data_IF_837467167857
#
_entry.id   IF_837467167857
#
_cell.length_a   1.000
_cell.length_b   1.000
_cell.length_c   1.000
_cell.angle_alpha   90.00
_cell.angle_beta   90.00
_cell.angle_gamma   90.00
#
_symmetry.space_group_name_H-M   'P 1'
#
loop_
_entity.id
_entity.type
_entity.pdbx_description
1 polymer ?
#
# COMPACT_ATOMS: atom_id res chain seq x y z
N UNK A 1 -5.34 8.12 8.59
CA UNK A 1 -5.95 7.85 10.06
C UNK A 1 -6.67 8.24 10.10
N UNK A 2 -8.05 7.54 10.34
CA UNK A 2 -9.29 7.94 10.77
C UNK A 2 -9.61 9.17 11.19
N UNK A 3 -10.73 9.81 10.73
CA UNK A 3 -11.16 11.11 10.80
C UNK A 3 -10.65 12.34 11.30
N UNK A 4 -9.20 12.37 11.28
CA UNK A 4 -8.37 13.47 10.97
C UNK A 4 -7.91 14.06 12.60
N UNK A 5 -8.01 13.30 13.64
CA UNK A 5 -8.45 13.27 15.27
C UNK A 5 -6.67 14.31 15.33
N UNK A 6 -6.01 12.87 14.77
CA UNK A 6 -4.38 13.39 15.45
C UNK A 6 -3.45 14.89 14.70
N UNK A 7 -4.45 15.09 13.30
CA UNK A 7 -3.78 16.62 12.84
C UNK A 7 -4.71 17.67 13.76
N UNK A 8 -5.46 17.58 14.33
CA UNK A 8 -6.18 18.46 15.36
C UNK A 8 -5.47 18.84 16.43
N UNK A 9 -4.97 17.51 16.86
CA UNK A 9 -4.62 17.52 18.18
C UNK A 9 -3.02 18.12 18.07
N UNK A 10 -2.01 17.31 17.34
CA UNK A 10 -0.37 17.68 17.09
C UNK A 10 -0.29 18.58 16.23
N UNK A 11 -1.39 18.94 15.17
CA UNK A 11 -1.05 19.86 13.85
C UNK A 11 -0.38 21.18 14.46
N UNK A 12 -1.33 22.24 15.28
CA UNK A 12 -0.68 23.41 16.07
C UNK A 12 0.75 23.38 16.64
N UNK A 13 0.75 21.95 17.47
CA UNK A 13 2.50 21.66 18.12
C UNK A 13 3.03 21.74 17.13
N UNK A 14 3.27 20.37 15.95
CA UNK A 14 4.30 20.42 15.06
C UNK A 14 4.37 21.75 14.12
N UNK A 15 3.49 22.88 13.94
CA UNK A 15 3.57 24.05 13.21
C UNK A 15 4.37 24.54 13.97
N UNK A 16 4.41 24.86 15.23
CA UNK A 16 5.51 25.54 16.16
C UNK A 16 6.62 24.95 16.29
N UNK A 17 6.63 23.96 16.50
CA UNK A 17 8.08 22.93 16.20
C UNK A 17 8.91 23.24 14.66
N UNK A 18 8.35 23.85 13.57
CA UNK A 18 8.63 24.49 12.48
C UNK A 18 8.45 23.48 11.54
N UNK A 19 7.63 22.66 11.70
CA UNK A 19 7.03 21.53 10.71
C UNK A 19 5.88 22.17 9.94
N UNK A 20 6.42 21.77 8.38
CA UNK A 20 5.29 22.22 7.38
C UNK A 20 4.07 21.25 7.21
N UNK A 21 3.05 21.28 7.34
CA UNK A 21 1.80 20.64 7.45
C UNK A 21 1.66 20.06 6.18
N UNK A 22 1.38 19.03 5.67
CA UNK A 22 0.97 18.71 4.46
C UNK A 22 -0.57 17.85 4.68
N UNK A 23 -1.65 17.68 3.71
CA UNK A 23 -2.61 17.01 4.12
C UNK A 23 -3.44 16.47 2.88
N UNK A 24 -3.79 15.20 3.09
CA UNK A 24 -4.22 14.27 2.09
C UNK A 24 -5.14 13.85 2.93
N UNK A 25 -6.82 14.24 2.31
CA UNK A 25 -7.91 14.25 2.84
C UNK A 25 -8.99 13.37 1.70
N UNK A 26 -9.12 12.22 1.91
CA UNK A 26 -10.25 10.96 0.85
C UNK A 26 -11.38 11.09 2.25
N UNK A 27 -11.81 11.81 2.71
CA UNK A 27 -13.54 11.69 3.42
C UNK A 27 -13.68 13.09 2.95
N UNK A 28 -13.20 14.44 2.99
CA UNK A 28 -13.26 15.64 2.90
C UNK A 28 -12.22 16.14 1.78
N UNK A 29 -12.53 15.87 0.26
CA UNK A 29 -11.60 16.54 -0.22
C UNK A 29 -11.02 18.02 -0.90
N UNK A 30 -12.69 18.35 -0.06
CA UNK A 30 -12.00 20.05 -0.34
C UNK A 30 -11.24 20.53 0.96
N UNK A 31 -11.02 19.72 1.55
CA UNK A 31 -9.86 19.96 2.95
C UNK A 31 -8.43 19.37 2.43
N UNK A 32 -8.38 18.56 1.16
CA UNK A 32 -7.33 18.14 0.64
C UNK A 32 -6.64 19.08 0.02
N UNK A 33 -5.02 19.05 -0.02
CA UNK A 33 -3.91 19.33 -0.94
C UNK A 33 -4.25 18.19 -2.27
N UNK A 34 -3.89 19.42 -3.30
CA UNK A 34 -4.19 18.32 -4.39
C UNK A 34 -2.88 17.45 -4.47
N UNK A 35 -2.64 15.79 -5.32
CA UNK A 35 -1.89 15.17 -5.54
C UNK A 35 -1.54 14.71 -6.87
N UNK A 36 -0.78 15.08 -7.55
CA UNK A 36 -1.15 14.67 -9.19
C UNK A 36 0.06 13.27 -9.13
N UNK A 37 0.12 11.76 -8.74
CA UNK A 37 0.87 10.71 -9.41
C UNK A 37 1.87 10.93 -10.24
N UNK A 38 1.58 12.05 -11.34
CA UNK A 38 2.63 12.26 -12.60
C UNK A 38 3.63 12.49 -12.22
N UNK A 39 3.72 13.67 -11.50
CA UNK A 39 4.97 14.74 -10.54
C UNK A 39 6.02 13.60 -10.22
N UNK A 40 5.55 12.27 -10.14
CA UNK A 40 6.72 11.31 -9.24
C UNK A 40 7.42 10.68 -10.23
N UNK A 41 6.83 10.28 -11.31
CA UNK A 41 6.93 9.34 -12.35
C UNK A 41 8.37 10.38 -13.23
N UNK A 42 9.78 9.57 -12.87
CA UNK A 42 11.05 10.25 -13.00
C UNK A 42 11.96 9.55 -14.07
N UNK A 43 10.97 8.05 -14.41
CA UNK A 43 11.36 6.53 -15.56
C UNK A 43 10.46 5.82 -15.99
N UNK A 44 11.17 4.83 -16.97
CA UNK A 44 9.64 3.99 -17.21
C UNK A 44 9.55 3.01 -16.21
N UNK A 45 10.29 2.98 -15.11
CA UNK A 45 9.94 1.91 -14.27
C UNK A 45 9.19 2.32 -13.32
N UNK A 46 9.32 3.73 -13.17
CA UNK A 46 8.29 4.43 -12.02
C UNK A 46 6.75 4.37 -12.72
N UNK A 47 6.41 4.14 -13.88
CA UNK A 47 5.34 4.25 -14.64
C UNK A 47 4.70 2.81 -14.44
N UNK A 48 5.54 1.73 -14.60
CA UNK A 48 4.97 0.45 -13.97
C UNK A 48 4.87 -0.06 -12.47
N UNK A 49 5.36 0.87 -11.66
CA UNK A 49 5.60 0.81 -10.12
C UNK A 49 3.87 0.97 -9.85
N UNK A 50 3.58 2.43 -10.48
CA UNK A 50 2.12 3.01 -10.44
C UNK A 50 1.13 2.32 -11.29
N UNK A 51 1.25 1.87 -11.81
CA UNK A 51 0.51 0.77 -12.61
C UNK A 51 0.03 -0.10 -11.56
N UNK A 52 1.07 -0.63 -11.41
CA UNK A 52 0.93 -2.06 -10.32
C UNK A 52 0.37 -1.70 -8.86
N UNK A 53 0.46 -0.65 -8.99
CA UNK A 53 -0.19 -0.09 -7.88
C UNK A 53 -1.51 -0.14 -7.90
N UNK A 54 -1.80 0.83 -8.30
CA UNK A 54 -3.57 0.75 -9.15
C UNK A 54 -4.24 -0.81 -9.52
N UNK A 55 -3.62 -1.54 -10.09
CA UNK A 55 -4.07 -2.61 -10.10
C UNK A 55 -4.41 -3.66 -8.88
N UNK A 56 -3.10 -3.05 -8.19
CA UNK A 56 -3.44 -4.31 -7.00
C UNK A 56 -4.38 -3.43 -5.90
N UNK A 57 -4.58 -2.25 -6.26
CA UNK A 57 -5.86 -1.32 -5.04
C UNK A 57 -7.21 -1.41 -5.47
N UNK A 58 -7.40 -1.57 -6.58
CA UNK A 58 -8.56 -1.03 -7.47
C UNK A 58 -8.76 -2.70 -8.00
N UNK A 59 -8.74 -3.70 -7.57
CA UNK A 59 -9.13 -5.19 -7.67
C UNK A 59 -10.46 -5.38 -6.98
N UNK A 60 -11.60 -5.61 -7.71
CA UNK A 60 -13.10 -6.07 -6.65
C UNK A 60 -12.78 -7.21 -5.96
N UNK A 61 -13.55 -7.28 -5.42
CA UNK A 61 -13.27 -8.63 -3.83
C UNK A 61 -13.77 -10.13 -4.56
N UNK A 62 -14.45 -10.39 -6.13
CA UNK A 62 -14.35 -11.64 -6.38
C UNK A 62 -13.86 -12.00 -7.51
N UNK A 63 -12.21 -11.54 -7.42
CA UNK A 63 -11.36 -11.86 -8.55
C UNK A 63 -10.78 -13.38 -8.18
N UNK A 64 -11.28 -14.03 -8.64
CA UNK A 64 -10.78 -15.54 -9.00
C UNK A 64 -9.96 -15.98 -9.99
N UNK A 65 -8.74 -16.91 -9.89
CA UNK A 65 -7.81 -17.44 -10.95
C UNK A 65 -8.03 -17.31 -12.27
N UNK A 66 -8.77 -17.18 -13.12
CA UNK A 66 -8.85 -16.85 -14.28
C UNK A 66 -8.60 -15.35 -15.06
N UNK A 67 -8.41 -14.47 -14.02
CA UNK A 67 -8.01 -12.74 -14.55
C UNK A 67 -6.49 -12.68 -14.79
N UNK A 68 -5.76 -13.72 -14.59
CA UNK A 68 -4.11 -13.29 -15.09
C UNK A 68 -4.23 -12.59 -16.42
N UNK A 69 -4.80 -13.06 -17.46
CA UNK A 69 -4.67 -12.88 -18.59
C UNK A 69 -4.92 -11.06 -19.14
N UNK A 70 -6.47 -10.67 -18.65
CA UNK A 70 -6.88 -9.41 -18.63
C UNK A 70 -6.59 -8.76 -17.78
N UNK A 71 -5.91 -9.09 -16.04
CA UNK A 71 -4.66 -8.08 -15.60
C UNK A 71 -3.84 -7.53 -16.42
N UNK A 72 -3.13 -8.52 -16.57
CA UNK A 72 -1.69 -8.22 -18.15
C UNK A 72 -1.97 -7.79 -19.02
N UNK A 73 -3.38 -7.74 -20.18
CA UNK A 73 -3.38 -6.36 -20.75
C UNK A 73 -4.44 -5.29 -20.50
N UNK A 74 -4.86 -5.43 -19.25
CA UNK A 74 -5.31 -3.99 -18.85
C UNK A 74 -4.01 -3.02 -18.19
N UNK A 75 -3.00 -3.73 -17.62
CA UNK A 75 -1.66 -2.90 -17.25
C UNK A 75 -0.93 -2.34 -18.71
N UNK A 76 -0.83 -3.21 -19.29
CA UNK A 76 -0.14 -2.90 -21.19
C UNK A 76 -0.95 -1.73 -21.36
N UNK A 77 -2.21 -1.55 -21.78
CA UNK A 77 -2.84 -0.65 -21.68
C UNK A 77 -2.40 0.81 -21.04
N UNK A 78 -2.64 0.55 -19.72
CA UNK A 78 -2.21 1.64 -19.01
C UNK A 78 -0.77 2.34 -19.05
N UNK A 79 -0.17 1.28 -18.68
CA UNK A 79 1.81 1.56 -19.43
C UNK A 79 1.82 2.65 -20.56
N UNK A 80 1.04 2.14 -21.36
CA UNK A 80 1.26 2.58 -22.90
C UNK A 80 0.41 4.00 -22.79
N UNK A 81 -0.56 4.02 -22.39
CA UNK A 81 -1.58 5.74 -21.92
C UNK A 81 -0.43 6.81 -20.73
N UNK A 82 0.14 5.89 -19.82
CA UNK A 82 0.76 7.12 -19.09
C UNK A 82 1.86 7.38 -19.57
N UNK A 83 2.54 6.16 -20.16
CA UNK A 83 3.87 7.28 -20.86
C UNK A 83 3.60 7.80 -22.06
N UNK A 84 2.90 7.55 -22.65
CA UNK A 84 2.29 8.53 -23.72
C UNK A 84 2.12 10.09 -23.35
N UNK A 85 1.60 10.11 -22.50
CA UNK A 85 1.55 11.42 -21.62
C UNK A 85 2.73 11.57 -20.89
N UNK A 86 2.86 11.08 -20.37
CA UNK A 86 4.25 11.28 -19.50
C UNK A 86 5.41 11.98 -20.26
N UNK A 87 5.56 11.74 -22.06
CA UNK A 87 6.43 11.48 -22.38
C UNK A 87 6.12 12.92 -23.72
N UNK A 88 4.87 12.60 -24.06
CA UNK A 88 4.59 13.20 -25.39
C UNK A 88 3.81 15.18 -24.68
N UNK A 89 2.69 14.68 -23.58
CA UNK A 89 1.80 15.91 -23.42
C UNK A 89 2.76 16.85 -22.39
N UNK A 90 1.81 18.20 -22.72
CA UNK A 90 2.57 19.47 -22.13
C UNK A 90 2.15 19.17 -20.41
N UNK A 91 2.96 19.81 -19.45
CA UNK A 91 3.38 19.52 -18.57
C UNK A 91 1.83 19.86 -17.44
N UNK A 92 1.13 21.07 -18.40
CA UNK A 92 -0.58 20.63 -17.52
C UNK A 92 -1.12 19.24 -17.91
N UNK A 93 -1.04 18.71 -19.08
CA UNK A 93 -2.08 17.69 -19.29
C UNK A 93 -1.41 16.63 -18.47
N UNK A 94 -0.42 16.06 -17.86
CA UNK A 94 0.27 15.37 -17.26
C UNK A 94 -0.39 14.70 -16.25
N UNK A 95 -2.01 14.19 -16.19
CA UNK A 95 -2.60 13.87 -14.98
C UNK A 95 -3.74 13.22 -15.18
N UNK A 96 -3.86 12.27 -14.20
CA UNK A 96 -5.33 11.70 -14.34
C UNK A 96 -6.23 11.65 -15.45
N UNK A 97 -6.62 13.04 -15.09
CA UNK A 97 -7.82 13.35 -16.07
C UNK A 97 -7.63 13.20 -17.42
N UNK A 98 -6.22 13.90 -18.12
CA UNK A 98 -6.11 13.33 -19.50
C UNK A 98 -5.84 11.87 -19.92
N UNK A 99 -5.27 11.10 -18.66
CA UNK A 99 -5.27 9.26 -18.81
C UNK A 99 -7.12 8.99 -19.16
N UNK A 100 -8.01 9.86 -18.65
CA UNK A 100 -9.51 8.97 -18.44
C UNK A 100 -9.56 9.51 -19.50
N UNK A 101 -9.60 10.86 -19.91
CA UNK A 101 -9.70 11.34 -21.39
C UNK A 101 -9.33 10.43 -22.77
N UNK A 102 -8.44 9.94 -22.37
CA UNK A 102 -7.70 8.91 -23.84
C UNK A 102 -8.18 7.86 -23.34
N UNK A 103 -8.59 7.05 -22.41
CA UNK A 103 -9.26 5.53 -22.25
C UNK A 103 -10.46 6.00 -23.17
N UNK A 104 -11.53 6.87 -22.22
CA UNK A 104 -12.76 7.18 -22.96
C UNK A 104 -13.05 7.34 -24.83
N UNK A 105 -11.71 7.90 -25.06
CA UNK A 105 -11.51 8.55 -26.36
C UNK A 105 -10.94 6.80 -27.37
N UNK A 106 -10.92 5.85 -26.30
CA UNK A 106 -10.35 4.65 -27.23
C UNK A 106 -11.84 3.72 -26.82
N UNK A 107 -11.93 3.94 -28.58
CA UNK A 107 -12.97 2.70 -28.90
C UNK A 107 -12.69 2.07 -30.07
N UNK A 108 -13.23 0.52 -29.53
CA UNK A 108 -13.21 -0.10 -30.79
C UNK A 108 -14.71 -0.73 -31.21
N UNK A 109 -14.54 -0.81 -32.32
CA UNK A 109 -15.77 -1.86 -33.06
C UNK A 109 -15.22 -2.93 -33.69
N UNK A 110 -16.19 -3.70 -33.46
CA UNK A 110 -16.31 -5.08 -33.69
C UNK A 110 -16.65 -5.76 -35.06
N UNK A 111 -17.60 -4.86 -35.81
CA UNK A 111 -17.47 -4.92 -37.15
C UNK A 111 -16.67 -4.16 -38.30
N UNK A 112 -15.71 -3.87 -37.88
CA UNK A 112 -14.84 -3.24 -38.67
C UNK A 112 -13.07 -3.30 -38.12
N UNK A 113 -12.72 -4.44 -38.18
CA UNK A 113 -10.98 -4.25 -38.20
C UNK A 113 -10.02 -3.56 -38.66
N UNK A 114 -10.27 -2.20 -39.43
CA UNK A 114 -9.53 -1.55 -39.78
C UNK A 114 -9.78 -0.13 -39.19
N UNK A 115 -10.55 -0.03 -38.33
CA UNK A 115 -11.18 1.17 -37.62
C UNK A 115 -9.94 1.50 -36.17
N UNK A 116 -9.89 2.88 -36.73
CA UNK A 116 -8.87 3.48 -35.84
C UNK A 116 -9.54 4.65 -35.42
N UNK A 117 -9.68 4.24 -33.84
CA UNK A 117 -9.35 5.98 -32.47
C UNK A 117 -8.68 6.56 -32.88
N UNK A 118 -9.19 7.87 -31.68
CA UNK A 118 -8.05 9.02 -31.93
C UNK A 118 -6.77 8.56 -31.38
N UNK A 119 -6.94 7.54 -30.40
CA UNK A 119 -5.75 6.99 -29.74
C UNK A 119 -4.86 6.17 -30.60
N UNK A 120 -5.42 5.25 -31.15
CA UNK A 120 -4.84 4.60 -32.17
C UNK A 120 -4.44 5.65 -33.11
N UNK A 121 -4.99 6.78 -33.95
CA UNK A 121 -4.16 7.90 -34.35
C UNK A 121 -2.54 8.56 -33.63
N UNK A 122 -2.96 8.55 -32.90
CA UNK A 122 -1.81 9.05 -31.74
C UNK A 122 -0.58 8.33 -31.49
N UNK A 123 -1.06 7.10 -31.56
CA UNK A 123 0.37 5.85 -31.30
C UNK A 123 0.62 5.54 -32.92
N UNK A 124 0.02 5.52 -33.40
CA UNK A 124 0.47 5.21 -35.41
C UNK A 124 1.63 6.30 -35.79
N UNK A 125 1.29 8.16 -35.21
CA UNK A 125 1.77 9.42 -35.43
C UNK A 125 3.41 9.17 -34.53
N UNK A 126 3.02 8.35 -33.54
CA UNK A 126 4.58 8.43 -32.31
C UNK A 126 5.32 7.08 -33.30
N UNK A 127 4.56 6.32 -33.91
CA UNK A 127 5.43 4.92 -34.24
C UNK A 127 6.10 5.14 -35.18
N UNK A 128 5.60 6.21 -36.28
CA UNK A 128 6.05 6.79 -37.43
C UNK A 128 7.61 7.89 -36.92
N UNK A 129 7.67 8.46 -35.81
CA UNK A 129 9.06 9.28 -35.47
C UNK A 129 9.73 8.27 -34.34
N UNK A 130 9.44 7.34 -34.12
CA UNK A 130 10.24 6.63 -32.76
C UNK A 130 9.11 4.74 -32.81
N UNK A 131 9.81 4.78 -33.48
CA UNK A 131 9.03 3.04 -33.64
C UNK A 131 9.54 2.13 -32.19
N UNK A 132 10.70 2.26 -31.17
CA UNK A 132 11.06 1.92 -30.41
C UNK A 132 10.59 2.76 -28.84
N UNK A 133 9.88 3.80 -29.28
CA UNK A 133 9.21 4.45 -27.81
C UNK A 133 8.68 3.47 -26.97
N UNK A 134 8.75 3.47 -25.83
CA UNK A 134 8.10 2.78 -24.34
C UNK A 134 7.03 2.29 -24.73
N UNK A 135 6.54 3.81 -25.25
CA UNK A 135 4.39 3.96 -24.64
C UNK A 135 4.16 3.05 -26.14
N UNK A 136 4.78 2.97 -27.45
CA UNK A 136 4.40 2.15 -28.32
C UNK A 136 4.79 1.09 -28.79
N UNK A 137 5.87 0.57 -27.91
CA UNK A 137 6.04 -0.97 -27.42
C UNK A 137 4.81 -1.54 -26.77
N UNK A 138 4.67 -1.12 -25.76
CA UNK A 138 3.38 -1.39 -24.92
C UNK A 138 2.29 -1.39 -25.56
N UNK A 139 2.00 -0.27 -26.21
CA UNK A 139 0.35 -0.13 -26.64
C UNK A 139 0.53 -1.56 -28.09
N UNK A 140 1.70 -1.64 -28.96
CA UNK A 140 1.80 -3.00 -29.74
C UNK A 140 1.16 -4.09 -28.73
N UNK A 141 1.67 -4.78 -27.89
CA UNK A 141 1.33 -5.48 -27.01
C UNK A 141 0.12 -5.43 -26.85
N UNK A 142 -0.41 -4.75 -25.97
CA UNK A 142 -1.85 -5.00 -26.24
C UNK A 142 -3.04 -4.57 -27.50
N UNK A 143 -2.64 -4.46 -28.49
CA UNK A 143 -3.27 -4.27 -29.50
C UNK A 143 -2.91 -5.78 -30.40
N UNK A 144 -1.78 -6.86 -30.04
CA UNK A 144 -1.87 -8.09 -30.04
C UNK A 144 -3.45 -8.59 -29.94
N UNK A 145 -4.21 -8.52 -28.95
CA UNK A 145 -5.59 -8.27 -28.54
C UNK A 145 -6.48 -7.70 -29.92
N UNK A 146 -7.26 -8.79 -30.40
CA UNK A 146 -8.17 -7.79 -31.19
C UNK A 146 -9.56 -8.34 -30.79
N UNK A 147 -10.40 -7.28 -31.37
CA UNK A 147 -12.15 -7.43 -31.83
C UNK A 147 -12.75 -7.63 -30.23
N UNK A 148 -13.10 -8.54 -29.89
CA UNK A 148 -14.15 -8.47 -28.84
C UNK A 148 -13.51 -8.88 -27.62
N UNK A 149 -12.11 -9.35 -27.71
CA UNK A 149 -11.02 -9.17 -26.31
C UNK A 149 -10.86 -7.58 -25.93
N UNK A 150 -10.55 -7.04 -27.31
CA UNK A 150 -9.56 -5.36 -27.19
C UNK A 150 -10.72 -5.05 -26.71
N UNK A 151 -12.27 -4.65 -26.96
CA UNK A 151 -13.31 -4.15 -26.14
C UNK A 151 -13.71 -4.50 -24.64
N UNK A 152 -13.16 -6.37 -24.30
CA UNK A 152 -13.36 -6.53 -22.73
C UNK A 152 -12.35 -5.85 -22.39
N UNK A 153 -11.21 -5.98 -22.55
CA UNK A 153 -10.25 -4.98 -22.30
C UNK A 153 -10.32 -3.18 -21.80
N UNK A 154 -11.10 -2.85 -22.73
CA UNK A 154 -11.96 -1.53 -22.75
C UNK A 154 -12.62 -1.46 -21.53
N UNK A 155 -13.28 -2.28 -21.30
CA UNK A 155 -14.23 -2.21 -20.75
C UNK A 155 -14.27 -2.26 -19.04
N UNK A 156 -12.97 -3.67 -19.19
CA UNK A 156 -12.66 -3.56 -17.29
C UNK A 156 -11.52 -2.80 -17.27
N UNK A 157 -10.64 -2.02 -18.17
CA UNK A 157 -10.06 -0.83 -17.79
C UNK A 157 -11.11 0.47 -17.14
N UNK A 158 -11.93 0.82 -18.15
CA UNK A 158 -13.04 1.75 -17.47
C UNK A 158 -13.76 1.36 -16.19
N UNK A 159 -14.44 0.25 -16.17
CA UNK A 159 -14.77 -0.22 -14.77
C UNK A 159 -13.79 0.29 -13.71
N UNK A 160 -12.73 -0.39 -13.59
CA UNK A 160 -11.48 -0.17 -12.76
C UNK A 160 -10.84 1.30 -12.41
N UNK A 161 -11.22 2.26 -13.48
CA UNK A 161 -11.09 3.40 -13.33
C UNK A 161 -12.16 4.60 -12.97
N UNK A 162 -13.38 3.98 -12.78
CA UNK A 162 -14.26 4.63 -12.36
C UNK A 162 -13.95 5.54 -11.16
N UNK A 163 -13.25 4.73 -10.79
CA UNK A 163 -13.56 5.98 -8.92
C UNK A 163 -12.63 7.17 -9.07
N UNK A 164 -11.85 6.79 -10.41
CA UNK A 164 -10.65 8.34 -10.74
C UNK A 164 -11.95 9.25 -11.45
N UNK A 165 -13.04 8.93 -11.94
CA UNK A 165 -14.20 9.93 -12.57
C UNK A 165 -14.78 11.02 -11.82
N UNK A 166 -14.81 10.31 -10.33
CA UNK A 166 -15.75 11.14 -9.50
C UNK A 166 -15.01 12.41 -9.89
N UNK A 167 -15.62 13.69 -9.93
CA UNK A 167 -15.57 15.32 -9.61
C UNK A 167 -14.20 15.22 -8.37
N UNK A 168 -14.65 15.23 -7.79
CA UNK A 168 -13.72 15.69 -6.52
C UNK A 168 -12.38 15.25 -6.28
N UNK A 169 -11.92 13.68 -7.14
CA UNK A 169 -10.89 12.94 -7.06
C UNK A 169 -10.21 13.70 -8.39
N UNK A 170 -10.98 13.53 -9.15
CA UNK A 170 -10.27 14.62 -10.35
C UNK A 170 -9.41 15.65 -10.10
N UNK A 171 -10.13 16.76 -9.50
CA UNK A 171 -9.79 18.01 -9.01
C UNK A 171 -8.99 17.79 -8.30
N UNK A 172 -8.84 16.90 -6.86
CA UNK A 172 -7.54 16.23 -6.54
C UNK A 172 -6.32 15.94 -7.28
N UNK A 173 -6.43 15.47 -8.69
CA UNK A 173 -5.21 14.47 -9.17
C UNK A 173 -5.07 15.54 -10.41
N UNK A 174 -5.82 17.00 -10.83
CA UNK A 174 -4.77 18.17 -11.59
C UNK A 174 -3.27 18.95 -11.19
N UNK A 175 -3.20 18.62 -10.03
CA UNK A 175 -1.64 19.19 -9.29
C UNK A 175 -1.44 18.33 -8.54
N UNK A 176 -0.06 18.63 -8.18
CA UNK A 176 0.50 18.42 -6.78
C UNK A 176 1.30 19.46 -5.72
N UNK A 177 0.36 19.54 -4.53
CA UNK A 177 0.86 20.22 -3.41
C UNK A 177 1.60 19.27 -2.28
N UNK A 178 1.59 18.40 -2.40
CA UNK A 178 2.18 17.25 -1.34
C UNK A 178 3.35 17.29 -1.38
N UNK A 179 4.23 16.89 -2.70
CA UNK A 179 5.62 17.93 -2.31
C UNK A 179 6.26 16.82 -2.23
N UNK A 180 6.38 15.43 -2.54
CA UNK A 180 6.39 14.40 -1.44
C UNK A 180 7.84 14.62 -1.98
N UNK A 181 8.89 14.98 -2.77
CA UNK A 181 10.29 14.68 -3.14
C UNK A 181 11.08 15.78 -2.21
N UNK A 182 9.96 16.79 -1.13
CA UNK A 182 10.67 17.72 -0.29
C UNK A 182 10.54 16.89 0.81
N UNK A 183 9.97 15.61 1.53
CA UNK A 183 10.04 15.04 2.89
C UNK A 183 11.42 14.39 2.35
N UNK A 184 12.23 14.46 4.18
CA UNK A 184 13.30 14.17 4.25
C UNK A 184 14.32 15.07 4.37
N UNK A 185 14.38 16.25 3.38
CA UNK A 185 14.83 17.07 3.24
C UNK A 185 14.89 18.55 4.33
N UNK A 186 13.77 18.78 4.48
CA UNK A 186 13.22 19.79 5.62
C UNK A 186 12.42 19.10 6.31
N UNK A 187 11.88 19.66 7.78
CA UNK A 187 10.18 19.36 8.60
C UNK A 187 9.22 19.51 8.15
N UNK A 188 8.73 18.07 7.41
CA UNK A 188 7.40 17.75 6.88
C UNK A 188 6.64 16.95 7.82
N UNK A 189 5.09 17.05 8.06
CA UNK A 189 4.08 16.67 8.67
C UNK A 189 3.38 16.09 7.30
N UNK A 190 3.48 15.26 7.24
CA UNK A 190 2.28 14.15 5.55
C UNK A 190 1.01 13.52 6.73
N UNK A 191 -0.27 14.05 6.85
CA UNK A 191 -1.09 13.65 7.23
C UNK A 191 -2.19 12.93 6.15
N UNK A 192 -2.01 11.92 5.93
CA UNK A 192 -3.36 10.92 5.18
C UNK A 192 -4.13 10.34 6.05
N UNK A 193 -5.48 11.69 6.03
CA UNK A 193 -7.04 11.27 6.46
C UNK A 193 -7.49 10.35 5.51
N UNK A 194 -7.78 8.79 5.89
CA UNK A 194 -8.62 8.14 4.82
C UNK A 194 -10.06 7.15 6.41
N UNK A 195 -11.06 7.11 5.75
CA UNK A 195 -12.32 6.76 5.90
C UNK A 195 -11.84 5.49 6.51
N UNK A 196 -12.32 5.04 7.80
CA UNK A 196 -12.46 3.65 8.29
C UNK A 196 -13.40 2.77 8.17
N UNK A 197 -14.29 3.11 7.65
CA UNK A 197 -15.73 2.49 7.56
C UNK A 197 -15.99 2.46 5.72
N UNK A 198 -15.23 3.32 4.83
CA UNK A 198 -15.53 3.33 2.98
C UNK A 198 -13.82 3.13 2.84
N UNK A 199 -14.12 2.04 2.15
CA UNK A 199 -12.36 1.63 1.54
C UNK A 199 -12.57 2.18 0.02
N UNK A 200 -13.22 2.99 -0.38
CA UNK A 200 -13.62 3.42 -1.74
C UNK A 200 -12.16 3.97 -2.42
N UNK A 201 -12.00 4.80 -1.64
CA UNK A 201 -10.61 6.15 -1.90
C UNK A 201 -9.18 5.49 -1.19
N UNK A 202 -9.14 4.08 -0.77
CA UNK A 202 -7.87 3.73 0.13
C UNK A 202 -7.05 3.78 -0.92
N UNK A 203 -7.10 3.28 -2.57
CA UNK A 203 -6.27 3.23 -3.42
C UNK A 203 -5.46 4.25 -3.45
N UNK A 204 -5.38 5.87 -3.13
CA UNK A 204 -5.07 7.12 -3.34
C UNK A 204 -4.08 7.19 -2.31
N UNK A 205 -4.35 6.50 -0.96
CA UNK A 205 -3.33 6.74 -0.06
C UNK A 205 -2.39 5.47 -0.77
N UNK A 206 -2.98 4.50 -0.93
CA UNK A 206 -2.10 3.65 -1.36
C UNK A 206 -0.37 3.73 -2.52
N UNK A 207 -1.06 4.82 -3.84
CA UNK A 207 -0.47 5.37 -4.50
C UNK A 207 0.48 6.55 -3.87
N UNK A 208 0.03 7.49 -2.70
CA UNK A 208 0.57 8.43 -2.28
C UNK A 208 1.76 7.47 -1.34
N UNK A 209 1.38 6.65 -0.76
CA UNK A 209 2.88 5.63 -0.09
C UNK A 209 3.72 4.97 -0.89
N UNK A 210 3.36 4.14 -1.93
CA UNK A 210 4.13 3.91 -2.64
C UNK A 210 5.24 4.53 -3.26
N UNK A 211 4.69 6.15 -3.79
CA UNK A 211 5.65 7.27 -4.58
C UNK A 211 6.45 7.75 -3.59
N UNK A 212 5.89 8.20 -2.56
CA UNK A 212 6.56 8.48 -1.51
C UNK A 212 8.29 8.07 -1.11
N UNK A 213 7.64 6.70 -0.34
CA UNK A 213 8.96 5.26 -0.28
C UNK A 213 9.45 5.28 -1.40
N UNK A 214 9.37 5.47 -2.60
CA UNK A 214 9.77 5.46 -3.78
C UNK A 214 10.82 6.40 -3.99
N UNK A 215 10.30 7.98 -3.68
CA UNK A 215 10.96 8.95 -4.09
C UNK A 215 11.85 9.16 -2.62
N UNK A 216 12.15 9.09 -1.81
CA UNK A 216 12.70 8.38 -0.26
C UNK A 216 13.96 7.81 -0.39
N UNK A 217 13.65 6.53 -0.81
CA UNK A 217 14.65 5.47 -1.13
C UNK A 217 15.77 6.24 -2.11
N UNK A 218 15.04 6.62 -3.89
CA UNK A 218 15.89 7.09 -4.46
C UNK A 218 16.83 8.42 -4.28
N UNK A 219 15.94 8.99 -3.27
CA UNK A 219 16.70 10.57 -2.86
C UNK A 219 17.95 9.98 -1.54
N UNK A 220 17.80 8.93 -0.95
CA UNK A 220 18.88 7.94 0.05
C UNK A 220 19.82 7.68 -0.65
N UNK A 221 19.79 6.91 -1.62
CA UNK A 221 20.87 6.45 -2.86
C UNK A 221 21.74 7.74 -3.82
N UNK A 222 20.66 8.88 -3.74
CA UNK A 222 21.27 9.89 -4.42
C UNK A 222 22.32 10.42 -3.49
N UNK A 223 22.02 10.63 -2.34
CA UNK A 223 22.81 11.04 -1.07
C UNK A 223 23.70 10.29 -0.47
N UNK A 224 23.62 8.86 -1.05
CA UNK A 224 25.01 8.38 -0.31
C UNK A 224 24.85 7.11 0.09
N UNK A 225 23.10 7.10 0.50
CA UNK A 225 22.59 5.74 1.13
C UNK A 225 21.91 5.93 2.08
N UNK A 226 22.05 7.24 2.41
CA UNK A 226 20.57 7.86 3.15
C UNK A 226 19.90 9.05 3.59
N UNK A 227 18.71 9.40 4.15
CA UNK A 227 18.25 10.70 4.00
C UNK A 227 19.04 11.63 5.11
N UNK A 228 19.07 13.06 4.62
CA UNK A 228 19.50 13.81 5.70
C UNK A 228 18.85 14.41 6.95
N UNK A 229 17.62 14.11 6.79
CA UNK A 229 16.87 13.75 7.59
C UNK A 229 15.98 12.82 7.42
N UNK A 230 15.72 12.69 9.13
CA UNK A 230 15.21 10.84 9.50
C UNK A 230 13.74 11.52 9.24
N UNK A 231 13.20 9.97 8.48
CA UNK A 231 11.71 10.05 8.28
C UNK A 231 10.49 8.85 9.04
N UNK A 232 9.74 9.43 9.92
CA UNK A 232 9.07 8.63 10.75
C UNK A 232 7.41 8.07 9.96
N UNK A 233 7.39 6.67 9.59
CA UNK A 233 6.39 7.01 9.20
C UNK A 233 5.36 5.61 10.46
N UNK A 234 4.34 6.93 10.58
CA UNK A 234 2.84 5.73 11.42
C UNK A 234 2.01 5.50 10.40
N UNK A 235 2.14 4.51 10.18
CA UNK A 235 0.99 3.76 9.27
C UNK A 235 -0.27 3.08 10.02
N UNK A 236 -1.09 3.76 10.25
CA UNK A 236 -2.24 3.44 11.37
C UNK A 236 -3.15 2.72 10.33
N UNK A 237 -3.86 1.73 11.04
CA UNK A 237 -4.85 0.74 10.02
C UNK A 237 -3.79 -0.12 8.66
N UNK A 238 -2.79 -0.09 9.03
CA UNK A 238 -1.81 -0.60 7.30
C UNK A 238 -2.73 -1.45 6.48
N UNK A 239 -3.49 -2.39 7.26
CA UNK A 239 -4.21 -3.51 6.75
C UNK A 239 -5.15 -2.76 5.99
N UNK A 240 -5.36 -2.01 5.93
CA UNK A 240 -6.71 -1.35 4.85
C UNK A 240 -6.15 -1.03 3.67
N UNK A 241 -5.23 -1.29 3.42
CA UNK A 241 -4.80 -0.89 1.47
C UNK A 241 -3.58 -1.65 1.77
N UNK A 242 -3.11 -1.77 0.68
CA UNK A 242 -1.76 -2.26 0.12
C UNK A 242 -0.74 -1.74 -0.72
N UNK A 243 0.24 -1.54 0.20
CA UNK A 243 1.24 -0.88 -0.29
C UNK A 243 1.96 -2.17 -1.49
N UNK A 244 2.07 -2.19 -2.59
CA UNK A 244 2.64 -3.34 -3.41
C UNK A 244 5.07 -3.13 -2.67
N UNK A 245 4.93 -4.54 -2.79
CA UNK A 245 6.16 -5.07 -2.48
C UNK A 245 6.63 -4.27 -1.13
N UNK A 246 5.36 -3.98 -0.01
CA UNK A 246 6.19 -3.51 1.48
C UNK A 246 6.77 -4.54 1.84
N UNK A 247 6.68 -5.96 1.81
CA UNK A 247 7.82 -6.81 2.64
C UNK A 247 9.44 -6.70 2.32
N UNK A 248 9.93 -6.32 1.04
CA UNK A 248 11.14 -6.18 0.38
C UNK A 248 11.39 -4.53 1.14
N UNK A 249 10.65 -3.50 1.24
CA UNK A 249 10.69 -2.38 1.39
C UNK A 249 11.31 -2.04 2.75
N UNK A 250 10.61 -2.62 3.88
CA UNK A 250 10.32 -2.52 5.14
C UNK A 250 11.63 -3.19 5.65
N UNK A 251 12.24 -4.18 4.50
CA UNK A 251 13.75 -4.46 4.99
C UNK A 251 15.08 -3.91 4.65
N UNK A 252 15.13 -2.29 4.02
CA UNK A 252 15.77 -1.76 3.44
C UNK A 252 15.67 -0.54 3.99
N UNK A 253 14.59 0.28 4.37
CA UNK A 253 14.57 1.28 4.58
C UNK A 253 15.28 1.73 6.08
N UNK A 254 15.83 0.90 6.84
CA UNK A 254 16.48 1.61 8.07
C UNK A 254 17.58 1.61 7.91
N UNK A 255 18.54 1.35 6.55
CA UNK A 255 19.67 2.13 6.07
C UNK A 255 19.64 3.23 5.43
N UNK A 256 18.26 3.40 5.32
CA UNK A 256 17.98 4.54 4.44
C UNK A 256 17.53 5.83 5.24
N UNK A 257 17.33 6.04 7.06
CA UNK A 257 17.11 7.28 7.23
C UNK A 257 15.71 7.29 7.67
N UNK A 258 14.87 5.93 7.30
CA UNK A 258 13.76 5.56 7.29
C UNK A 258 12.74 4.74 8.47
N UNK A 259 12.20 5.38 8.99
CA UNK A 259 11.52 4.21 10.20
C UNK A 259 10.06 3.65 9.89
N UNK A 260 9.44 2.95 10.37
CA UNK A 260 7.81 2.29 9.99
C UNK A 260 7.14 1.80 11.34
N UNK A 261 6.10 2.71 11.70
CA UNK A 261 4.97 2.07 12.82
C UNK A 261 4.05 1.60 12.50
N UNK A 262 4.05 0.39 12.37
CA UNK A 262 2.68 -0.25 11.43
C UNK A 262 1.77 -0.63 12.78
N UNK A 263 0.70 -0.20 12.69
CA UNK A 263 -0.52 -0.35 13.50
C UNK A 263 -1.78 -1.50 12.75
N UNK A 264 -1.93 -2.00 13.57
CA UNK A 264 -2.80 -3.24 12.70
C UNK A 264 -4.00 -3.70 14.05
N UNK A 265 -5.36 -4.15 14.03
CA UNK A 265 -5.80 -5.04 15.10
C UNK A 265 -6.17 -5.74 15.26
N UNK A 266 -5.29 -6.69 14.50
CA UNK A 266 -4.72 -8.41 14.71
C UNK A 266 -3.89 -8.68 13.53
N UNK A 267 -2.99 -10.11 13.55
CA UNK A 267 -2.26 -10.04 12.72
C UNK A 267 -3.06 -11.02 11.67
N UNK A 268 -4.41 -11.47 11.73
CA UNK A 268 -4.79 -11.96 10.56
C UNK A 268 -5.41 -11.20 9.24
N UNK A 269 -5.49 -9.33 9.53
CA UNK A 269 -5.98 -9.11 8.57
C UNK A 269 -4.82 -8.59 7.87
N UNK A 270 -3.08 -8.47 8.59
CA UNK A 270 -2.08 -8.33 7.76
C UNK A 270 -1.81 -9.46 6.92
N UNK A 271 -1.86 -10.95 7.42
CA UNK A 271 -2.16 -11.80 6.94
C UNK A 271 -3.08 -11.97 5.59
N UNK A 272 -4.31 -11.70 5.49
CA UNK A 272 -5.07 -10.96 4.52
C UNK A 272 -5.05 -10.14 3.41
N UNK A 273 -3.86 -9.36 3.63
CA UNK A 273 -3.63 -8.23 2.76
C UNK A 273 -2.25 -9.07 2.32
N UNK A 274 -0.99 -9.12 3.20
CA UNK A 274 -0.11 -9.45 2.45
C UNK A 274 0.67 -10.88 2.29
N UNK A 275 -0.51 -12.06 2.51
CA UNK A 275 -0.35 -13.15 2.09
C UNK A 275 0.60 -13.90 3.22
N UNK A 276 1.19 -15.29 2.81
CA UNK A 276 2.73 -15.58 3.09
C UNK A 276 3.83 -13.99 3.47
N UNK A 277 3.52 -12.97 3.07
CA UNK A 277 4.78 -12.21 3.33
C UNK A 277 4.42 -11.44 4.46
N UNK A 278 3.16 -11.52 5.19
CA UNK A 278 2.98 -10.73 6.29
C UNK A 278 4.10 -11.22 7.74
N UNK A 279 4.45 -12.82 7.64
CA UNK A 279 5.29 -13.02 8.58
C UNK A 279 6.84 -12.24 8.11
N UNK A 280 7.47 -11.88 7.02
CA UNK A 280 8.49 -11.71 6.42
C UNK A 280 8.18 -9.93 7.12
N UNK A 281 7.20 -9.01 6.97
CA UNK A 281 6.79 -7.47 7.66
C UNK A 281 7.13 -8.04 9.18
N UNK A 282 6.41 -8.45 9.49
CA UNK A 282 6.48 -8.65 11.15
C UNK A 282 7.77 -9.03 11.39
N UNK A 283 8.25 -10.00 11.19
CA UNK A 283 9.96 -10.46 11.60
C UNK A 283 11.15 -9.21 10.90
N UNK A 284 10.61 -7.91 9.98
CA UNK A 284 11.54 -6.80 10.19
C UNK A 284 11.16 -6.25 11.06
N UNK A 285 10.34 -5.98 12.17
CA UNK A 285 9.69 -5.17 13.06
C UNK A 285 10.77 -5.98 14.31
N UNK A 286 11.42 -4.43 14.59
CA UNK A 286 12.62 -4.97 15.80
C UNK A 286 11.78 -4.90 17.35
N UNK A 287 10.52 -3.96 17.11
CA UNK A 287 9.78 -4.27 18.10
C UNK A 287 7.99 -4.51 18.06
N UNK A 288 7.66 -5.23 18.72
CA UNK A 288 6.06 -5.47 18.56
C UNK A 288 5.86 -4.73 20.31
N UNK A 289 4.29 -4.43 19.78
CA UNK A 289 4.24 -3.91 21.08
C UNK A 289 2.55 -4.05 21.30
N UNK A 290 2.30 -5.36 22.11
CA UNK A 290 1.15 -5.44 22.15
C UNK A 290 0.09 -5.10 23.26
N UNK A 291 -1.08 -4.29 22.58
CA UNK A 291 -1.89 -3.47 23.88
C UNK A 291 -3.49 -3.85 24.16
N UNK A 292 -2.96 -5.48 23.89
CA UNK A 292 -4.40 -6.46 24.43
C UNK A 292 -4.99 -6.62 23.19
N UNK A 293 -5.46 -8.01 22.90
CA UNK A 293 -7.17 -8.56 22.17
C UNK A 293 -7.39 -9.72 22.35
N UNK A 294 -8.21 -10.08 21.78
CA UNK A 294 -9.26 -11.31 21.95
C UNK A 294 -8.72 -12.20 20.86
N UNK A 295 -8.45 -11.79 19.57
CA UNK A 295 -7.98 -12.79 18.28
C UNK A 295 -6.86 -13.79 18.98
N UNK A 296 -7.39 -15.45 19.21
CA UNK A 296 -6.57 -16.66 19.70
C UNK A 296 -5.17 -16.61 18.67
N UNK A 297 -5.40 -16.44 17.47
CA UNK A 297 -4.17 -16.63 16.79
C UNK A 297 -2.80 -15.62 17.05
N UNK A 298 -3.30 -14.61 17.40
CA UNK A 298 -2.49 -13.13 17.69
C UNK A 298 -2.41 -13.53 19.05
N UNK A 299 -2.74 -13.88 20.00
CA UNK A 299 -2.51 -14.89 21.36
C UNK A 299 -1.67 -15.71 21.25
N UNK A 300 -1.81 -16.54 20.62
CA UNK A 300 -0.75 -17.64 21.20
C UNK A 300 0.58 -17.58 20.54
N UNK A 301 0.63 -16.54 19.39
CA UNK A 301 1.64 -16.36 18.42
C UNK A 301 2.24 -15.30 19.62
N UNK A 302 2.14 -14.34 20.38
CA UNK A 302 2.71 -13.73 20.73
C UNK A 302 3.13 -14.61 22.56
N UNK A 303 2.35 -15.11 22.82
CA UNK A 303 2.48 -16.11 24.47
C UNK A 303 3.71 -17.51 23.65
N UNK A 304 3.84 -17.82 22.52
CA UNK A 304 4.57 -18.89 21.81
C UNK A 304 6.39 -17.62 21.60
N UNK A 305 6.52 -16.65 21.12
CA UNK A 305 7.17 -16.15 21.08
C UNK A 305 7.95 -15.52 22.35
N UNK A 306 7.62 -15.21 23.80
CA UNK A 306 7.91 -14.95 24.73
C UNK A 306 8.21 -16.08 25.28
N UNK A 307 7.99 -17.32 24.83
CA UNK A 307 8.67 -18.64 25.36
C UNK A 307 7.98 -18.82 27.16
N UNK A 308 8.78 -20.22 27.36
CA UNK A 308 8.41 -20.68 28.67
C UNK A 308 9.77 -20.79 29.71
N UNK A 309 9.04 -20.24 30.96
CA UNK A 309 10.26 -20.43 32.32
C UNK A 309 9.79 -21.77 32.86
N UNK A 310 11.09 -22.61 33.05
CA UNK A 310 11.34 -23.83 33.91
C UNK A 310 10.58 -23.95 35.44
N UNK A 311 9.62 -24.50 35.50
CA UNK A 311 8.89 -24.39 37.30
C UNK A 311 9.07 -25.91 37.61
N UNK A 312 9.58 -25.41 38.94
CA UNK A 312 9.63 -27.22 39.78
C UNK A 312 8.26 -27.36 40.09
N UNK A 313 7.81 -28.78 40.03
CA UNK A 313 6.57 -28.97 40.55
C UNK A 313 6.87 -29.96 41.46
N UNK A 314 6.60 -30.07 42.56
CA UNK A 314 6.42 -31.32 43.61
C UNK A 314 5.31 -32.30 43.58
N UNK A 315 5.34 -33.14 43.47
CA UNK A 315 4.22 -33.95 43.80
C UNK A 315 4.24 -34.96 44.73
N UNK A 316 3.63 -34.90 45.86
CA UNK A 316 3.58 -35.64 47.04
C UNK A 316 2.46 -36.62 46.87
N UNK A 317 2.81 -38.08 46.65
CA UNK A 317 1.64 -39.14 46.69
C UNK A 317 1.80 -39.98 48.09
N UNK A 318 0.71 -39.54 49.08
CA UNK A 318 0.60 -40.09 50.25
C UNK A 318 -0.51 -41.75 49.99
N UNK A 319 0.23 -42.53 50.20
CA UNK A 319 -0.40 -43.82 50.33
C UNK A 319 -1.14 -44.36 51.62
N UNK A 320 -1.82 -44.22 51.70
CA UNK A 320 -3.10 -44.63 52.86
C UNK A 320 -3.34 -45.82 52.84
N UNK A 321 -2.34 -47.51 53.14
CA UNK A 321 -2.46 -48.53 53.45
C UNK A 321 -1.44 -48.88 54.53
N UNK A 322 -1.82 -50.80 54.76
CA UNK A 322 -0.83 -50.86 56.43
C UNK A 322 0.19 -50.37 56.14
N UNK A 323 1.18 -50.14 55.17
CA UNK A 323 2.41 -49.65 55.15
C UNK A 323 2.69 -48.41 54.57
N UNK A 324 2.36 -47.16 55.47
CA UNK A 324 2.10 -45.63 54.57
C UNK A 324 3.66 -45.94 53.87
N UNK A 325 3.80 -45.48 53.03
CA UNK A 325 4.88 -44.81 52.16
C UNK A 325 4.59 -43.48 51.26
N UNK A 326 5.79 -42.49 51.51
CA UNK A 326 5.71 -41.41 51.48
C UNK A 326 6.38 -40.97 49.91
N UNK A 327 5.94 -40.28 49.00
CA UNK A 327 6.81 -40.05 47.71
C UNK A 327 6.87 -38.85 47.49
N UNK A 328 8.34 -38.03 47.12
CA UNK A 328 8.03 -36.83 46.32
C UNK A 328 8.54 -37.05 45.36
N UNK A 329 8.51 -36.98 44.15
CA UNK A 329 7.93 -37.07 42.73
C UNK A 329 8.59 -35.34 41.92
N UNK A 330 10.22 -35.02 41.84
CA UNK A 330 10.34 -33.79 41.32
C UNK A 330 10.15 -33.90 39.79
N UNK A 331 9.30 -33.21 39.29
CA UNK A 331 8.98 -32.90 37.48
C UNK A 331 9.65 -31.56 37.24
N UNK A 332 10.35 -31.19 36.08
CA UNK A 332 10.52 -29.86 35.50
C UNK A 332 9.13 -29.52 35.06
N UNK A 333 8.93 -28.66 34.70
CA UNK A 333 8.12 -28.21 33.31
C UNK A 333 7.92 -26.90 33.16
N UNK A 334 7.50 -26.73 32.09
CA UNK A 334 7.98 -25.18 30.97
C UNK A 334 6.47 -24.83 30.96
N UNK A 335 6.44 -23.80 31.98
CA UNK A 335 5.65 -22.58 31.81
C UNK A 335 5.09 -21.76 31.47
N UNK A 336 4.29 -21.58 30.53
CA UNK A 336 4.56 -20.42 29.44
C UNK A 336 4.17 -19.12 30.10
N UNK A 337 5.23 -18.19 29.69
CA UNK A 337 5.60 -16.91 30.72
C UNK A 337 4.66 -15.84 30.71
N UNK A 338 3.96 -15.80 29.56
CA UNK A 338 2.34 -15.02 29.24
C UNK A 338 1.22 -16.10 28.47
N UNK A 339 0.43 -16.85 29.53
CA UNK A 339 -0.72 -17.54 28.70
C UNK A 339 -1.32 -16.68 27.79
N UNK A 340 -2.03 -17.56 27.33
CA UNK A 340 -3.28 -16.46 26.02
C UNK A 340 -4.31 -16.13 27.16
N UNK A 341 -4.80 -16.85 28.63
CA UNK A 341 -5.33 -16.06 29.18
C UNK A 341 -4.88 -14.84 29.80
N UNK A 342 -3.76 -14.86 30.33
CA UNK A 342 -3.01 -13.59 30.76
C UNK A 342 -3.32 -12.75 29.97
N UNK A 343 -2.97 -13.11 28.42
CA UNK A 343 -2.66 -11.86 27.48
C UNK A 343 -4.77 -11.74 27.23
N UNK A 344 -5.50 -12.46 27.25
CA UNK A 344 -7.19 -11.67 27.31
C UNK A 344 -7.46 -11.17 28.61
N UNK A 345 -6.99 -10.87 29.70
CA UNK A 345 -7.04 -10.48 30.41
C UNK A 345 -6.15 -8.93 30.83
N UNK A 346 -5.64 -8.82 30.06
CA UNK A 346 -4.88 -7.62 29.96
C UNK A 346 -6.16 -6.30 29.51
N UNK A 347 -6.57 -5.63 31.23
CA UNK A 347 -7.39 -4.47 30.95
C UNK A 347 -6.58 -3.38 30.44
N UNK A 348 -7.61 -3.11 29.20
CA UNK A 348 -7.82 -1.39 28.60
C UNK A 348 -7.66 -0.50 29.81
N UNK A 349 -6.48 0.32 30.11
CA UNK A 349 -6.72 1.31 30.73
C UNK A 349 -6.87 2.51 29.71
N UNK A 350 -7.97 2.50 29.44
CA UNK A 350 -8.09 3.91 28.44
C UNK A 350 -7.47 5.81 29.44
#
# INVERSE_FOLDING_TARGET
>A
MPKGTVVLECGKMLQRGGYEIKILNTIDFKQSMKYNPFRYIYCENDILKLVNCIMENTKGEDSKGGEDFWAKAEALYYQALIAYIWYEAPEEEKNMTTLLEMLNASEVREDDENFKNAVDLMFDALEKRDPQHFAVRQYKKYKMAAGKTAKSILISCGARMAPFDIREVRELMEGDELELEKIGDRKTALFCIVSDTDMTFNFISAMVYTQMFNVLCDKALENGGALKTHVTCLLDEFANQKIPNFQHLISVIRSREISAHIVVQTQSQLKAVYKDHAETIIGNCSCVLFLGGKERSTLKEISETLGKETIDLFNTSDTRGSQRSMGVNYQKLGKELMSTDDSTGMKRRI
#
